data_IF_386717154555
#
_entry.id   IF_386717154555
#
_cell.length_a   1.000
_cell.length_b   1.000
_cell.length_c   1.000
_cell.angle_alpha   90.00
_cell.angle_beta   90.00
_cell.angle_gamma   90.00
#
_symmetry.space_group_name_H-M   'P 1'
#
loop_
_entity.id
_entity.type
_entity.pdbx_description
1 polymer ?
#
# COMPACT_ATOMS: atom_id res chain seq x y z
N UNK A 1 9.88 13.39 -21.85
CA UNK A 1 10.32 12.90 -21.02
C UNK A 1 10.07 11.92 -20.26
N UNK A 2 11.44 11.12 -20.04
CA UNK A 2 11.46 9.68 -19.15
C UNK A 2 10.88 9.25 -18.02
N UNK A 3 10.22 10.10 -17.37
CA UNK A 3 9.75 10.15 -16.29
C UNK A 3 8.66 9.78 -16.65
N UNK A 4 7.56 10.39 -17.17
CA UNK A 4 6.55 10.18 -17.81
C UNK A 4 6.11 9.33 -18.54
N UNK A 5 6.79 8.40 -19.39
CA UNK A 5 6.65 6.91 -19.13
C UNK A 5 5.83 6.07 -19.02
N UNK A 6 6.83 5.77 -17.53
CA UNK A 6 6.53 4.82 -16.27
C UNK A 6 4.98 5.31 -16.08
N UNK A 7 5.07 6.47 -15.66
CA UNK A 7 3.85 6.78 -14.85
C UNK A 7 2.94 6.69 -15.72
N UNK A 8 2.75 7.05 -17.27
CA UNK A 8 1.35 6.45 -17.69
C UNK A 8 1.69 4.92 -17.72
N UNK A 9 2.15 4.10 -18.02
CA UNK A 9 2.42 2.89 -17.67
C UNK A 9 1.91 2.42 -16.44
N UNK A 10 1.77 2.94 -15.42
CA UNK A 10 1.43 2.80 -14.13
C UNK A 10 -0.28 2.82 -14.31
N UNK A 11 -0.68 4.35 -15.26
CA UNK A 11 -1.96 4.65 -14.87
C UNK A 11 -2.95 3.88 -15.85
N UNK A 12 -2.51 3.71 -17.11
CA UNK A 12 -2.70 2.63 -17.75
C UNK A 12 -2.74 1.10 -17.34
N UNK A 13 -2.40 0.56 -16.18
CA UNK A 13 -2.40 -0.57 -16.29
C UNK A 13 -3.24 -1.22 -15.61
N UNK A 14 -3.52 -2.27 -16.09
CA UNK A 14 -4.47 -3.10 -15.23
C UNK A 14 -4.78 -3.16 -13.27
N UNK A 15 -3.51 -3.27 -13.08
CA UNK A 15 -3.60 -3.05 -11.62
C UNK A 15 -3.75 -1.78 -11.30
N UNK A 16 -3.33 -0.81 -11.83
CA UNK A 16 -3.82 0.61 -11.72
C UNK A 16 -5.17 0.83 -11.60
N UNK A 17 -6.02 0.41 -12.58
CA UNK A 17 -7.52 0.81 -12.78
C UNK A 17 -7.93 -0.54 -11.91
N UNK A 18 -7.92 -1.44 -11.08
CA UNK A 18 -8.50 -2.31 -10.49
C UNK A 18 -8.11 -1.68 -9.37
N UNK A 19 -7.20 -0.77 -8.71
CA UNK A 19 -7.30 -0.04 -7.09
C UNK A 19 -7.87 0.75 -7.74
N UNK A 20 -8.21 1.71 -8.18
CA UNK A 20 -8.82 2.76 -8.39
C UNK A 20 -10.17 2.62 -8.45
N UNK A 21 -11.10 1.69 -9.24
CA UNK A 21 -11.91 1.04 -9.09
C UNK A 21 -12.48 0.67 -8.02
N UNK A 22 -11.62 -0.31 -6.98
CA UNK A 22 -12.20 -0.55 -5.49
C UNK A 22 -11.74 0.97 -4.54
N UNK A 23 -10.85 1.62 -5.13
CA UNK A 23 -10.86 2.81 -3.98
C UNK A 23 -12.12 3.71 -4.37
N UNK A 24 -12.72 3.86 -5.32
CA UNK A 24 -13.72 4.52 -5.40
C UNK A 24 -15.09 4.04 -4.37
N UNK A 25 -15.16 2.59 -4.87
CA UNK A 25 -15.91 1.38 -4.12
C UNK A 25 -15.93 1.80 -2.47
N UNK A 26 -14.75 2.13 -2.07
CA UNK A 26 -14.92 2.26 -0.78
C UNK A 26 -15.03 3.44 0.06
N UNK A 27 -14.84 4.53 -1.28
CA UNK A 27 -14.98 6.25 -0.97
C UNK A 27 -16.32 6.11 -0.53
N UNK A 28 -17.34 5.30 -1.09
CA UNK A 28 -18.63 5.57 -2.00
C UNK A 28 -19.67 5.28 -0.26
N UNK A 29 -18.75 4.36 0.92
CA UNK A 29 -19.02 4.31 2.08
C UNK A 29 -18.49 5.12 3.10
N UNK A 30 -18.82 5.66 3.58
CA UNK A 30 -17.61 6.70 4.94
C UNK A 30 -17.52 5.90 6.09
N UNK A 31 -18.48 4.88 6.54
CA UNK A 31 -17.70 4.15 7.72
C UNK A 31 -16.82 2.91 7.55
N UNK A 32 -16.44 2.38 6.43
CA UNK A 32 -15.59 1.71 5.47
C UNK A 32 -14.51 2.65 5.28
N UNK A 33 -14.65 3.89 4.58
CA UNK A 33 -13.50 4.46 4.17
C UNK A 33 -12.77 5.00 5.53
N UNK A 34 -13.03 5.44 6.53
CA UNK A 34 -12.80 5.67 8.18
C UNK A 34 -11.74 4.34 8.37
N UNK A 35 -12.11 3.07 8.37
CA UNK A 35 -11.86 2.11 8.72
C UNK A 35 -10.30 1.55 8.30
N UNK A 36 -10.28 2.22 6.82
CA UNK A 36 -9.42 1.82 5.77
C UNK A 36 -8.39 2.86 5.93
N UNK A 37 -8.98 4.18 6.48
CA UNK A 37 -7.77 5.34 7.11
C UNK A 37 -7.17 5.03 8.31
N UNK A 38 -7.98 4.11 9.08
CA UNK A 38 -7.39 4.20 10.59
C UNK A 38 -6.20 3.05 10.74
N UNK A 39 -6.65 1.98 9.58
CA UNK A 39 -5.98 0.86 9.08
C UNK A 39 -4.68 1.55 8.84
N UNK A 40 -4.36 2.24 7.46
CA UNK A 40 -3.23 2.89 7.36
C UNK A 40 -2.47 3.71 8.26
N UNK A 41 -2.85 4.41 8.63
CA UNK A 41 -2.34 5.28 9.75
C UNK A 41 -1.86 4.22 10.62
N UNK A 42 -2.27 3.31 11.22
CA UNK A 42 -2.04 2.29 11.63
C UNK A 42 -0.39 1.67 11.32
N UNK A 43 -1.00 1.08 10.11
CA UNK A 43 0.28 0.40 9.20
C UNK A 43 1.81 1.48 9.24
N UNK A 44 1.38 2.68 9.09
CA UNK A 44 2.24 3.53 9.26
C UNK A 44 2.78 4.08 10.44
N UNK A 45 2.23 3.85 11.44
CA UNK A 45 3.26 3.72 12.86
C UNK A 45 3.69 2.54 13.22
N UNK A 46 3.43 1.51 12.92
CA UNK A 46 4.27 -0.05 12.72
C UNK A 46 5.33 0.25 12.25
N UNK A 47 5.12 0.72 11.31
CA UNK A 47 6.20 0.26 10.31
C UNK A 47 7.61 1.35 10.32
N UNK A 48 6.92 2.34 10.94
CA UNK A 48 8.03 3.40 12.01
C UNK A 48 8.31 3.74 12.91
N UNK A 49 7.59 2.58 13.67
CA UNK A 49 8.41 1.95 14.92
C UNK A 49 9.70 0.40 14.58
N UNK A 50 9.36 -0.26 14.08
CA UNK A 50 10.11 -1.36 13.41
C UNK A 50 11.27 -0.41 13.05
N UNK A 51 11.71 0.66 12.34
CA UNK A 51 12.26 0.91 11.76
C UNK A 51 13.00 2.46 12.92
N UNK A 52 12.58 2.48 13.94
CA UNK A 52 13.40 3.02 15.29
C UNK A 52 13.74 1.85 15.77
N UNK A 53 13.65 0.42 15.77
CA UNK A 53 14.27 -0.43 16.62
C UNK A 53 13.26 -0.74 17.66
N UNK A 54 11.84 -0.64 17.64
CA UNK A 54 11.13 -0.51 18.53
C UNK A 54 10.18 -1.95 17.95
N UNK A 55 10.23 -2.57 19.06
CA UNK A 55 9.04 -3.88 18.99
C UNK A 55 7.53 -3.74 18.65
N UNK A 56 6.94 -4.71 18.16
CA UNK A 56 5.75 -4.45 17.34
C UNK A 56 4.39 -4.67 19.06
N UNK A 57 4.97 -4.31 19.88
CA UNK A 57 4.63 -4.50 21.09
C UNK A 57 3.71 -2.60 21.12
N UNK A 58 2.39 -2.91 22.09
CA UNK A 58 1.40 -1.64 22.09
C UNK A 58 -0.08 -1.54 21.58
N UNK A 59 -0.73 -0.54 21.62
CA UNK A 59 -1.72 -0.43 21.99
C UNK A 59 -2.09 -0.06 19.83
N UNK A 60 -1.06 0.56 19.30
CA UNK A 60 -1.33 0.69 17.76
C UNK A 60 -0.90 -0.86 16.97
N UNK A 61 0.17 -1.90 17.67
CA UNK A 61 0.46 -2.46 17.10
C UNK A 61 -0.94 -3.93 17.37
N UNK A 62 -1.34 -3.73 18.23
CA UNK A 62 -2.80 -4.73 19.16
C UNK A 62 -4.13 -4.41 17.89
N UNK A 63 -4.12 -2.61 18.29
CA UNK A 63 -5.59 -1.90 16.92
C UNK A 63 -5.21 -2.46 15.49
N UNK A 64 -4.18 -2.22 15.13
CA UNK A 64 -3.70 -3.11 13.90
C UNK A 64 -4.13 -4.36 13.24
N UNK A 65 -3.73 -5.38 14.49
CA UNK A 65 -3.84 -6.49 14.06
C UNK A 65 -4.95 -6.72 13.97
N UNK A 66 -5.57 -6.27 14.73
CA UNK A 66 -7.34 -6.33 14.75
C UNK A 66 -8.19 -5.97 13.39
N UNK A 67 -7.67 -4.57 13.29
CA UNK A 67 -8.34 -4.34 12.22
C UNK A 67 -7.95 -4.84 10.80
N UNK A 68 -6.85 -4.87 10.97
CA UNK A 68 -6.15 -6.12 9.44
C UNK A 68 -6.96 -7.39 9.54
N UNK A 69 -7.10 -8.17 10.72
CA UNK A 69 -8.14 -9.43 10.23
C UNK A 69 -9.46 -8.92 10.39
N UNK A 70 -10.23 -8.16 10.94
CA UNK A 70 -11.78 -7.51 10.03
C UNK A 70 -11.59 -7.51 8.10
N UNK A 71 -10.47 -6.34 8.51
CA UNK A 71 -10.34 -5.61 6.75
C UNK A 71 -10.43 -7.12 5.73
N UNK A 72 -9.25 -7.64 6.45
CA UNK A 72 -8.60 -9.39 5.04
C UNK A 72 -10.11 -10.18 4.87
N UNK A 73 -10.74 -9.64 6.23
CA UNK A 73 -11.99 -11.53 6.12
C UNK A 73 -13.40 -10.30 5.36
N UNK A 74 -13.52 -9.20 5.47
CA UNK A 74 -14.51 -8.37 4.77
C UNK A 74 -14.43 -8.41 2.81
N UNK A 75 -15.52 -8.65 2.54
CA UNK A 75 -15.45 -9.00 1.27
C UNK A 75 -15.29 -7.55 0.32
N UNK A 76 -15.84 -6.37 1.00
CA UNK A 76 -15.85 -5.17 0.38
C UNK A 76 -14.58 -4.14 0.29
N UNK A 77 -13.71 -4.25 1.30
CA UNK A 77 -12.28 -4.24 1.77
C UNK A 77 -10.73 -5.24 1.32
N UNK A 78 -11.46 -6.46 1.37
CA UNK A 78 -9.91 -7.46 1.36
C UNK A 78 -9.51 -7.21 -0.04
N UNK A 79 -10.36 -7.19 -1.04
CA UNK A 79 -10.39 -7.16 -2.33
C UNK A 79 -9.26 -5.76 -2.61
N UNK A 80 -9.77 -4.34 -2.10
CA UNK A 80 -9.25 -3.34 -2.68
C UNK A 80 -7.81 -2.91 -2.06
N UNK A 81 -7.68 -3.75 -0.71
CA UNK A 81 -6.20 -4.36 -0.25
C UNK A 81 -5.45 -4.80 -0.57
N UNK A 82 -5.56 -6.30 -1.33
CA UNK A 82 -4.74 -6.84 -1.84
C UNK A 82 -4.61 -5.98 -3.72
N UNK A 83 -5.58 -5.46 -4.05
CA UNK A 83 -4.92 -4.40 -5.41
C UNK A 83 -4.15 -3.24 -4.57
N UNK A 84 -4.32 -2.85 -3.85
CA UNK A 84 -3.26 -1.97 -3.42
C UNK A 84 -1.48 -2.88 -3.17
N UNK A 85 -1.71 -4.18 -2.72
CA UNK A 85 -0.54 -5.00 -2.59
C UNK A 85 0.12 -4.94 -3.65
N UNK A 86 -0.78 -5.48 -4.40
CA UNK A 86 -0.04 -5.48 -5.85
C UNK A 86 -0.12 -4.57 -6.94
N UNK A 87 -0.37 -3.40 -6.87
CA UNK A 87 0.34 -2.35 -7.26
C UNK A 87 1.23 -1.42 -6.67
N UNK A 88 1.46 -1.50 -5.44
CA UNK A 88 2.85 -1.38 -4.98
C UNK A 88 4.43 -2.29 -5.11
N UNK A 89 3.27 -3.66 -5.21
CA UNK A 89 4.62 -4.72 -5.83
C UNK A 89 5.25 -4.20 -7.12
N UNK A 90 4.13 -3.70 -8.04
CA UNK A 90 4.40 -3.52 -9.62
C UNK A 90 5.25 -2.32 -9.48
N UNK A 91 4.68 -0.91 -8.50
CA UNK A 91 5.69 -0.04 -8.96
C UNK A 91 7.17 -0.32 -8.25
N UNK A 92 7.74 -0.84 -7.29
CA UNK A 92 8.49 -1.56 -6.71
C UNK A 92 9.29 -2.01 -7.74
N UNK A 93 8.91 -3.17 -8.69
CA UNK A 93 9.81 -3.43 -9.65
C UNK A 93 9.77 -2.55 -11.06
N UNK A 94 8.92 -1.49 -11.15
CA UNK A 94 9.49 -0.74 -12.17
C UNK A 94 10.39 0.29 -11.42
N UNK A 95 10.54 0.68 -9.97
CA UNK A 95 11.66 1.45 -9.19
C UNK A 95 13.11 0.54 -9.68
N UNK A 96 12.41 -0.45 -9.26
CA UNK A 96 14.00 -1.31 -9.61
C UNK A 96 15.04 -1.54 -10.70
N UNK A 97 14.10 -2.03 -11.58
CA UNK A 97 14.42 -1.63 -12.90
C UNK A 97 15.08 -0.12 -13.71
N UNK A 98 14.05 0.91 -12.96
CA UNK A 98 14.46 2.14 -13.02
C UNK A 98 15.98 2.70 -12.66
N UNK A 99 16.35 2.25 -11.57
CA UNK A 99 17.74 2.30 -10.54
C UNK A 99 18.48 1.13 -11.41
N UNK A 100 18.54 0.35 -12.11
CA UNK A 100 19.21 -0.67 -12.69
C UNK A 100 19.65 0.16 -14.36
N UNK A 101 18.84 0.25 -14.74
CA UNK A 101 18.66 1.02 -16.25
C UNK A 101 19.96 2.70 -15.50
N UNK A 102 20.14 2.87 -14.49
CA UNK A 102 20.70 4.30 -14.65
C UNK A 102 21.64 3.94 -13.76
N UNK A 103 22.11 2.38 -13.53
CA UNK A 103 23.70 2.40 -13.04
C UNK A 103 23.47 2.44 -11.58
N UNK A 104 22.46 2.68 -11.25
CA UNK A 104 22.39 2.90 -9.30
C UNK A 104 22.06 1.91 -8.59
N UNK A 105 23.12 1.50 -7.55
CA UNK A 105 22.40 0.59 -6.61
C UNK A 105 21.98 1.73 -5.54
N UNK A 106 20.72 1.15 -5.23
CA UNK A 106 20.42 2.15 -3.89
C UNK A 106 20.02 0.82 -2.98
N UNK A 107 20.68 0.98 -2.22
CA UNK A 107 20.92 -0.28 -0.76
C UNK A 107 19.29 0.74 0.06
N UNK A 108 18.06 0.40 0.17
CA UNK A 108 17.32 0.98 0.96
C UNK A 108 16.96 -0.08 2.24
N UNK A 109 16.77 0.68 3.31
CA UNK A 109 17.46 0.15 4.61
C UNK A 109 16.02 -0.15 4.87
N UNK A 110 15.79 -1.44 4.62
CA UNK A 110 14.16 -2.18 4.90
C UNK A 110 14.87 -3.40 6.24
#
# INVERSE_FOLDING_TARGET
DAAQAPCQAIAESPEYREYARLKEEIAADAGIQGLVTEYKRLQAAVQLRALSGQGMEGEDAQRFGQLSALLFADQRTAPFLLAEMRLQKMMAEIFEKLTRAAGMELTLPV
#
